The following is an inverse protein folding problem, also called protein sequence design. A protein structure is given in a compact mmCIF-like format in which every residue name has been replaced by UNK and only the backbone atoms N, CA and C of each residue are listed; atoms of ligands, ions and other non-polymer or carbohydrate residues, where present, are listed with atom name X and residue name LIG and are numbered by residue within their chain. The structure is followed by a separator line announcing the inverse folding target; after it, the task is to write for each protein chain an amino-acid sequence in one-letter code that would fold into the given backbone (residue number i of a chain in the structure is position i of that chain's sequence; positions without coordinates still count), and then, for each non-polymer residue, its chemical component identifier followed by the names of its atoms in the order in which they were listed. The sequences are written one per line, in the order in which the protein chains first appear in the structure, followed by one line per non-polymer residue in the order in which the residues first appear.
data_IF_885393015565
#
_entry.id   IF_885393015565
#
_cell.length_a   1.000
_cell.length_b   1.000
_cell.length_c   1.000
_cell.angle_alpha   90.00
_cell.angle_beta   90.00
_cell.angle_gamma   90.00
#
_symmetry.space_group_name_H-M   'P 1'
#
loop_
_entity.id
_entity.type
_entity.pdbx_description
1 polymer ?
#
# COMPACT_ATOMS: atom_id res chain seq x y z
N UNK A 1 -10.84 1.40 24.61
CA UNK A 1 -10.89 -0.35 25.05
C UNK A 1 -10.23 -0.85 24.06
N UNK A 2 -10.64 -0.71 22.57
CA UNK A 2 -10.15 -1.69 21.74
C UNK A 2 -8.91 -1.78 20.95
N UNK A 3 -8.36 0.05 21.41
CA UNK A 3 -6.93 0.02 20.90
C UNK A 3 -5.65 -1.24 21.83
N UNK A 4 -6.24 -1.34 23.37
CA UNK A 4 -5.13 -1.85 23.46
C UNK A 4 -5.13 -3.59 23.91
N UNK A 5 -6.47 -3.60 23.31
CA UNK A 5 -7.07 -5.67 23.07
C UNK A 5 -5.76 -5.64 21.46
N UNK A 6 -6.04 -4.28 20.88
CA UNK A 6 -5.29 -5.02 19.25
C UNK A 6 -3.67 -5.37 19.49
N UNK A 7 -3.43 -3.93 20.26
CA UNK A 7 -1.27 -4.53 21.00
C UNK A 7 -1.56 -5.44 21.69
N UNK A 8 -2.30 -6.49 22.49
CA UNK A 8 -1.83 -7.38 23.09
C UNK A 8 -1.97 -8.16 21.96
N UNK A 9 -2.96 -8.69 20.92
CA UNK A 9 -3.17 -9.51 20.13
C UNK A 9 -1.80 -9.37 19.10
N UNK A 10 -1.46 -8.50 18.95
CA UNK A 10 -0.11 -7.97 18.05
C UNK A 10 1.27 -8.70 19.07
N UNK A 11 1.24 -8.32 20.18
CA UNK A 11 2.53 -9.08 20.72
C UNK A 11 2.59 -10.48 21.47
N UNK A 12 1.35 -10.88 21.49
CA UNK A 12 1.14 -12.38 21.59
C UNK A 12 1.67 -13.23 20.37
N UNK A 13 1.34 -12.46 19.27
CA UNK A 13 0.75 -13.37 17.79
C UNK A 13 2.65 -13.05 17.49
N UNK A 14 3.30 -12.08 17.61
CA UNK A 14 4.70 -12.18 16.91
C UNK A 14 5.48 -11.66 18.25
N UNK A 15 5.47 -11.58 19.27
CA UNK A 15 6.54 -11.83 20.57
C UNK A 15 7.70 -10.23 20.71
N UNK A 16 7.61 -10.30 21.73
CA UNK A 16 8.96 -8.86 21.87
C UNK A 16 9.98 -9.05 21.48
N UNK A 17 10.33 -8.90 20.28
CA UNK A 17 11.22 -8.85 19.50
C UNK A 17 11.71 -8.07 18.02
N UNK A 18 12.73 -7.43 17.69
CA UNK A 18 13.03 -6.95 16.52
C UNK A 18 11.92 -7.49 15.55
N UNK A 19 12.00 -8.48 15.29
CA UNK A 19 11.35 -9.37 14.06
C UNK A 19 9.29 -9.08 14.06
N UNK A 20 9.13 -8.91 15.52
CA UNK A 20 7.55 -8.40 15.64
C UNK A 20 7.94 -6.84 15.21
N UNK A 21 8.42 -5.94 15.43
CA UNK A 21 8.61 -4.46 15.53
C UNK A 21 8.47 -4.21 13.66
N UNK A 22 9.96 -5.36 12.74
CA UNK A 22 9.25 -5.21 11.77
C UNK A 22 8.37 -5.95 10.77
N UNK A 23 7.75 -6.75 11.39
CA UNK A 23 6.32 -6.98 10.49
C UNK A 23 5.19 -6.32 11.12
N UNK A 24 5.20 -5.51 12.58
CA UNK A 24 4.45 -4.42 12.90
C UNK A 24 4.49 -3.35 11.79
N UNK A 25 6.08 -2.66 11.29
CA UNK A 25 6.34 -1.80 10.37
C UNK A 25 5.63 -2.06 9.49
N UNK A 26 6.12 -3.52 8.57
CA UNK A 26 5.58 -3.49 7.26
C UNK A 26 4.15 -3.56 7.10
N UNK A 27 3.12 -4.08 7.82
CA UNK A 27 2.10 -3.80 7.84
C UNK A 27 1.79 -2.88 8.33
N UNK A 28 2.13 -1.92 9.19
CA UNK A 28 1.74 -0.36 9.39
C UNK A 28 1.84 0.34 7.96
N UNK A 29 2.85 -0.11 7.85
CA UNK A 29 3.66 0.51 6.00
C UNK A 29 2.44 -0.05 4.92
N UNK A 30 1.72 -0.97 4.95
CA UNK A 30 1.29 -1.52 3.76
C UNK A 30 -0.15 -0.96 4.05
N UNK A 31 -0.80 -0.97 5.24
CA UNK A 31 -2.14 -0.46 5.69
C UNK A 31 -1.98 0.78 5.38
N UNK A 32 -0.79 2.01 5.63
CA UNK A 32 -1.22 3.39 5.49
C UNK A 32 -0.74 3.83 4.25
N UNK A 33 -0.25 2.76 2.90
CA UNK A 33 -0.22 2.92 1.40
C UNK A 33 -1.31 2.61 1.18
N UNK A 34 -2.09 1.42 1.51
CA UNK A 34 -3.57 1.48 0.88
C UNK A 34 -4.34 2.35 1.51
N UNK A 35 -3.91 2.89 2.69
CA UNK A 35 -4.65 4.60 3.45
C UNK A 35 -4.50 5.50 3.01
N UNK A 36 -3.43 5.79 2.14
CA UNK A 36 -3.05 6.82 1.28
C UNK A 36 -3.34 6.65 0.06
N UNK A 37 -2.99 5.32 -0.70
CA UNK A 37 -4.01 5.22 -2.03
C UNK A 37 -5.02 5.41 -2.42
N UNK A 38 -6.02 5.57 -0.82
CA UNK A 38 -7.49 6.01 -0.86
C UNK A 38 -7.10 7.18 -0.66
N UNK A 39 -6.71 8.04 -1.29
CA UNK A 39 -6.90 9.24 -1.56
C UNK A 39 -8.82 9.46 -1.95
N UNK A 40 -9.66 9.75 -1.32
CA UNK A 40 -10.97 10.31 -1.72
C UNK A 40 -10.60 11.57 -2.78
N UNK A 41 -11.01 11.48 -3.84
CA UNK A 41 -11.08 12.69 -4.86
C UNK A 41 -12.00 13.67 -3.67
N UNK A 42 -11.45 14.50 -3.08
CA UNK A 42 -11.74 15.40 -1.93
C UNK A 42 -12.78 16.03 -2.03
N UNK A 43 -13.63 15.21 -2.01
CA UNK A 43 -15.32 15.67 -0.98
C UNK A 43 -15.30 16.25 0.03
N UNK A 44 -15.27 18.01 -0.44
CA UNK A 44 -15.65 18.43 0.93
C UNK A 44 -16.59 18.45 1.90
N UNK A 45 -16.33 17.39 2.74
CA UNK A 45 -17.72 17.00 3.39
C UNK A 45 -18.11 17.93 4.38
N UNK A 46 -18.07 18.67 4.41
CA UNK A 46 -18.81 20.26 4.75
C UNK A 46 -20.18 19.67 4.96
N UNK A 47 -20.57 20.20 6.74
CA UNK A 47 -21.89 20.01 6.90
C UNK A 47 -22.35 20.62 6.35
N UNK A 48 -23.35 20.58 5.39
CA UNK A 48 -23.94 22.00 4.76
C UNK A 48 -25.40 21.93 5.93
N UNK A 49 -25.88 23.39 6.08
CA UNK A 49 -27.47 23.49 6.80
C UNK A 49 -28.23 23.77 6.19
N UNK A 50 -29.35 23.58 5.88
CA UNK A 50 -30.12 24.16 4.69
C UNK A 50 -30.47 25.62 4.86
N UNK A 51 -30.34 26.11 3.37
CA UNK A 51 -30.17 27.40 3.42
C UNK A 51 -28.64 27.51 2.51
N UNK A 52 -27.68 27.12 2.67
CA UNK A 52 -26.53 27.37 2.25
C UNK A 52 -26.07 27.01 0.74
N UNK A 53 -25.22 27.88 -0.14
CA UNK A 53 -24.96 27.57 -1.09
C UNK A 53 -23.61 27.24 -1.17
N UNK A 54 -23.45 26.32 -2.30
CA UNK A 54 -22.47 25.65 -2.11
C UNK A 54 -21.69 25.40 -4.12
N UNK A 55 -20.60 25.38 -4.19
CA UNK A 55 -19.85 25.67 -5.73
C UNK A 55 -19.35 24.49 -5.86
N UNK A 56 -19.97 23.74 -6.88
CA UNK A 56 -19.72 22.52 -7.22
C UNK A 56 -18.77 22.59 -8.39
N UNK A 57 -17.25 23.00 -8.22
CA UNK A 57 -16.51 22.69 -9.98
C UNK A 57 -16.01 21.22 -10.21
N UNK A 58 -16.45 20.82 -10.98
CA UNK A 58 -16.33 19.71 -11.97
C UNK A 58 -15.05 19.73 -12.90
N UNK A 59 -14.62 18.74 -12.99
CA UNK A 59 -13.62 18.66 -14.21
C UNK A 59 -14.07 18.49 -15.32
N UNK A 60 -13.60 19.15 -16.30
CA UNK A 60 -14.02 18.49 -17.73
C UNK A 60 -13.94 17.00 -18.03
N UNK A 61 -14.63 16.06 -18.93
CA UNK A 61 -14.36 15.24 -19.07
C UNK A 61 -13.32 14.84 -20.01
N UNK A 62 -12.55 13.44 -19.57
CA UNK A 62 -11.21 12.64 -20.09
C UNK A 62 -11.54 12.50 -21.47
N UNK A 63 -10.25 13.14 -21.95
CA UNK A 63 -10.05 13.20 -23.48
C UNK A 63 -9.66 11.73 -24.11
N UNK A 64 -9.88 11.48 -24.93
CA UNK A 64 -9.40 10.39 -25.78
C UNK A 64 -8.19 9.82 -25.01
N UNK A 65 -6.94 10.79 -25.29
CA UNK A 65 -5.87 10.09 -24.91
C UNK A 65 -5.72 10.32 -23.25
N UNK A 66 -6.17 10.87 -22.11
CA UNK A 66 -6.19 10.85 -20.92
C UNK A 66 -7.15 9.17 -20.82
N UNK A 67 -8.03 8.93 -21.83
CA UNK A 67 -8.76 7.94 -21.44
C UNK A 67 -8.02 6.19 -21.77
N UNK A 68 -7.08 6.74 -22.44
CA UNK A 68 -5.74 5.87 -23.19
C UNK A 68 -4.75 5.36 -21.63
N UNK A 69 -4.40 6.51 -21.39
CA UNK A 69 -3.08 6.46 -20.51
C UNK A 69 -3.80 6.06 -18.86
N UNK A 70 -5.32 6.58 -18.53
CA UNK A 70 -6.11 5.78 -17.40
C UNK A 70 -6.16 4.44 -17.54
N UNK A 71 -6.43 3.89 -18.76
CA UNK A 71 -6.84 2.10 -19.08
C UNK A 71 -5.12 1.60 -19.28
N UNK A 72 -3.63 2.17 -19.25
CA UNK A 72 -2.48 1.69 -19.31
C UNK A 72 -2.21 1.25 -17.87
N UNK A 73 -2.45 2.76 -16.70
CA UNK A 73 -2.38 2.80 -15.52
C UNK A 73 -2.74 1.83 -14.80
N UNK A 74 -4.23 1.50 -15.15
CA UNK A 74 -4.72 0.92 -14.33
C UNK A 74 -4.27 -0.73 -14.89
N UNK A 75 -4.02 -1.40 -16.24
CA UNK A 75 -3.67 -2.14 -16.28
C UNK A 75 -2.18 -2.73 -15.84
N UNK A 76 -1.53 -1.85 -15.92
CA UNK A 76 -0.43 -1.85 -15.42
C UNK A 76 -0.24 -2.06 -13.66
N UNK A 77 -0.90 -1.49 -12.88
CA UNK A 77 -1.09 -1.27 -11.66
C UNK A 77 -1.87 -3.08 -11.38
N UNK A 78 -2.90 -3.63 -11.93
CA UNK A 78 -3.47 -4.83 -12.20
C UNK A 78 -2.19 -6.08 -12.28
N UNK A 79 -1.48 -5.87 -13.15
CA UNK A 79 -0.75 -6.83 -13.40
C UNK A 79 0.92 -6.79 -12.17
N UNK A 80 1.13 -5.27 -11.18
CA UNK A 80 1.77 -5.18 -10.01
C UNK A 80 1.39 -5.90 -8.88
N UNK A 81 -0.03 -5.68 -9.05
CA UNK A 81 -0.67 -6.59 -7.92
C UNK A 81 -0.45 -8.06 -7.45
N UNK A 82 -0.79 -8.57 -9.30
CA UNK A 82 -0.54 -10.00 -9.44
C UNK A 82 1.10 -10.31 -9.37
N UNK A 83 1.89 -9.42 -10.05
CA UNK A 83 3.29 -10.27 -9.52
C UNK A 83 3.51 -10.17 -7.99
N UNK A 84 3.23 -8.95 -7.23
CA UNK A 84 3.66 -8.75 -5.78
C UNK A 84 3.06 -9.75 -4.72
N UNK A 85 2.20 -10.66 -5.75
CA UNK A 85 1.58 -11.70 -4.56
C UNK A 85 2.67 -13.04 -4.30
N UNK A 86 2.65 -12.74 -2.96
CA UNK A 86 3.78 -13.67 -2.71
C UNK A 86 3.48 -15.11 -3.24
N UNK A 87 4.42 -16.03 -4.23
CA UNK A 87 3.96 -17.16 -4.68
C UNK A 87 4.21 -18.45 -3.76
N UNK A 88 3.92 -19.81 -3.77
CA UNK A 88 4.19 -21.12 -3.20
C UNK A 88 5.90 -21.31 -2.58
N UNK A 89 6.48 -20.73 -3.37
CA UNK A 89 7.98 -20.94 -2.82
C UNK A 89 8.31 -20.36 -0.93
N UNK A 90 7.80 -18.43 -1.83
CA UNK A 90 8.05 -17.23 -1.06
C UNK A 90 7.49 -18.13 0.35
N UNK A 91 5.71 -18.49 0.12
CA UNK A 91 5.20 -18.80 1.71
C UNK A 91 5.36 -19.93 2.12
N UNK A 92 5.86 -20.95 1.43
CA UNK A 92 6.75 -22.12 2.32
C UNK A 92 7.96 -21.88 3.35
N UNK A 93 9.11 -20.97 2.04
CA UNK A 93 10.22 -20.56 3.00
C UNK A 93 9.72 -19.25 4.57
N UNK A 94 8.48 -18.61 4.20
CA UNK A 94 8.05 -17.82 5.08
C UNK A 94 7.46 -18.51 6.23
N UNK A 95 6.96 -20.02 6.00
CA UNK A 95 6.62 -20.25 7.06
C UNK A 95 7.59 -21.44 7.74
N UNK A 96 8.63 -21.69 7.10
CA UNK A 96 9.60 -22.51 7.37
C UNK A 96 10.80 -21.38 8.81
N UNK A 97 10.94 -20.04 7.85
CA UNK A 97 11.32 -19.55 8.88
C UNK A 97 10.29 -19.08 10.25
N UNK A 98 9.16 -18.79 10.41
CA UNK A 98 8.58 -18.60 11.33
C UNK A 98 8.69 -19.77 12.29
N UNK A 99 8.03 -20.61 12.22
CA UNK A 99 8.79 -22.16 12.65
C UNK A 99 9.88 -21.75 13.60
N UNK A 100 11.35 -21.64 12.60
CA UNK A 100 12.76 -21.71 12.90
C UNK A 100 12.85 -20.98 14.29
N UNK A 101 12.30 -19.14 13.61
CA UNK A 101 11.93 -18.32 15.17
C UNK A 101 11.44 -18.90 16.64
N UNK A 102 10.04 -19.17 16.19
CA UNK A 102 9.49 -19.51 17.00
C UNK A 102 10.38 -20.68 18.16
N UNK A 103 10.83 -21.57 17.57
CA UNK A 103 11.89 -22.70 18.39
C UNK A 103 13.52 -22.08 18.57
N UNK A 104 13.53 -20.98 17.72
CA UNK A 104 15.16 -20.57 18.51
C UNK A 104 14.56 -19.35 19.50
N UNK A 105 13.49 -18.90 19.79
CA UNK A 105 13.02 -18.48 20.84
C UNK A 105 12.69 -19.32 22.34
N UNK A 106 12.29 -20.29 21.34
CA UNK A 106 11.75 -20.92 22.98
C UNK A 106 12.83 -21.92 23.65
N UNK A 107 14.11 -22.23 22.52
CA UNK A 107 14.99 -23.19 23.09
C UNK A 107 15.84 -22.62 24.44
N UNK A 108 16.88 -22.95 25.17
CA UNK A 108 17.49 -22.50 26.27
C UNK A 108 18.21 -21.82 25.95
N UNK A 109 18.98 -20.60 26.62
CA UNK A 109 20.39 -19.61 26.05
C UNK A 109 21.63 -20.77 26.23
N UNK A 110 22.67 -20.52 25.37
CA UNK A 110 23.45 -21.51 25.50
C UNK A 110 23.67 -22.87 25.39
N UNK A 111 21.83 -23.37 24.61
CA UNK A 111 22.27 -24.71 24.09
C UNK A 111 22.24 -24.66 22.80
N UNK A 112 23.33 -26.03 22.96
CA UNK A 112 23.14 -26.47 20.92
C UNK A 112 22.05 -26.51 20.40
N UNK A 113 21.28 -26.59 20.99
CA UNK A 113 19.56 -26.94 20.10
C UNK A 113 19.11 -25.37 19.42
N UNK A 114 19.55 -24.09 20.32
CA UNK A 114 19.41 -22.77 19.92
C UNK A 114 20.51 -22.51 18.93
N UNK A 115 21.19 -22.87 19.47
CA UNK A 115 22.61 -22.36 18.19
C UNK A 115 22.10 -23.00 16.66
N UNK A 116 22.12 -24.23 16.68
CA UNK A 116 21.36 -24.62 15.74
C UNK A 116 20.34 -24.02 15.10
N UNK A 117 18.97 -23.43 15.58
CA UNK A 117 17.80 -23.03 15.28
C UNK A 117 18.15 -21.60 14.89
N UNK A 118 19.14 -20.93 15.51
CA UNK A 118 19.45 -19.44 15.14
C UNK A 118 19.83 -19.79 13.78
N UNK A 119 21.06 -20.31 13.39
CA UNK A 119 21.78 -20.75 11.79
C UNK A 119 20.78 -20.82 10.93
N UNK A 120 19.66 -21.98 11.29
CA UNK A 120 18.76 -22.03 10.81
C UNK A 120 17.48 -21.05 10.21
N UNK A 121 17.35 -19.44 11.17
CA UNK A 121 16.89 -18.76 10.80
C UNK A 121 17.67 -17.56 9.92
N UNK A 122 19.45 -17.21 10.18
CA UNK A 122 19.61 -16.78 9.19
C UNK A 122 19.98 -17.61 7.67
N UNK A 123 19.81 -18.75 7.60
CA UNK A 123 19.65 -19.66 6.32
C UNK A 123 18.81 -19.07 5.72
N UNK A 124 17.11 -19.35 6.49
CA UNK A 124 16.34 -19.15 5.87
C UNK A 124 16.34 -17.56 5.86
N UNK A 125 15.77 -16.44 6.59
CA UNK A 125 15.87 -14.84 6.18
C UNK A 125 16.50 -14.57 4.94
N UNK A 126 17.94 -14.94 4.67
CA UNK A 126 18.77 -14.88 3.38
C UNK A 126 17.68 -14.98 2.18
N UNK A 127 17.70 -16.71 1.93
CA UNK A 127 16.54 -17.07 1.25
C UNK A 127 15.36 -16.50 1.47
N UNK A 128 15.00 -16.00 2.28
CA UNK A 128 13.47 -15.21 2.44
C UNK A 128 13.57 -14.09 2.03
N UNK A 129 14.80 -13.09 2.25
CA UNK A 129 15.23 -11.68 1.61
C UNK A 129 15.28 -12.06 -0.17
N UNK A 130 15.99 -12.84 -0.47
CA UNK A 130 16.09 -13.23 -1.91
C UNK A 130 15.16 -13.41 -3.14
N UNK A 131 13.88 -14.01 -2.52
CA UNK A 131 12.74 -14.01 -2.82
C UNK A 131 12.05 -13.31 -2.75
N UNK A 132 11.89 -12.10 -1.85
CA UNK A 132 11.05 -10.92 -2.21
C UNK A 132 11.70 -9.85 -2.28
N UNK A 133 13.04 -9.95 -2.84
CA UNK A 133 14.08 -8.97 -4.02
C UNK A 133 12.82 -8.32 -5.21
N UNK A 134 12.96 -7.44 -5.21
CA UNK A 134 11.65 -6.77 -6.40
C UNK A 134 12.45 -7.44 -7.80
N UNK A 135 11.54 -7.97 -8.72
CA UNK A 135 11.84 -8.61 -9.70
C UNK A 135 11.95 -7.53 -10.83
N UNK A 136 12.82 -7.31 -11.53
CA UNK A 136 13.14 -6.33 -13.03
C UNK A 136 11.41 -6.22 -13.57
N UNK A 137 10.66 -7.03 -14.19
CA UNK A 137 9.59 -6.64 -14.15
C UNK A 137 8.81 -5.77 -13.25
N UNK A 138 8.66 -5.99 -11.63
CA UNK A 138 8.05 -5.58 -11.02
C UNK A 138 8.24 -3.81 -10.95
N UNK A 139 9.90 -3.69 -10.95
CA UNK A 139 10.41 -2.63 -10.89
C UNK A 139 10.06 -1.37 -12.47
N UNK A 140 10.10 -2.52 -13.48
CA UNK A 140 9.77 -2.09 -14.68
C UNK A 140 8.21 -1.71 -14.30
N UNK A 141 7.30 -2.26 -14.28
CA UNK A 141 5.57 -2.23 -14.03
C UNK A 141 5.62 -0.97 -12.70
N UNK A 142 6.48 -0.67 -11.85
CA UNK A 142 6.33 0.66 -10.91
C UNK A 142 6.55 1.64 -11.71
N UNK A 143 7.59 1.77 -12.85
CA UNK A 143 7.97 2.81 -13.39
C UNK A 143 7.07 3.20 -14.62
N UNK A 144 6.47 2.45 -14.81
CA UNK A 144 5.44 2.59 -15.95
C UNK A 144 4.27 3.40 -15.12
N UNK A 145 3.66 2.44 -14.10
CA UNK A 145 2.70 3.27 -12.70
C UNK A 145 3.23 4.58 -12.83
N UNK A 146 4.70 5.21 -12.77
CA UNK A 146 4.34 6.59 -11.90
C UNK A 146 4.56 7.24 -13.34
N UNK A 147 5.11 6.70 -14.44
CA UNK A 147 4.91 7.51 -15.61
C UNK A 147 3.70 7.83 -16.02
N UNK A 148 2.61 6.79 -16.30
CA UNK A 148 1.32 7.28 -16.62
C UNK A 148 0.49 7.97 -15.16
N UNK A 149 0.62 7.65 -14.34
CA UNK A 149 1.08 8.78 -12.75
C UNK A 149 1.04 10.10 -13.35
N UNK A 150 2.31 10.82 -13.71
CA UNK A 150 2.96 11.84 -14.17
C UNK A 150 2.13 12.85 -15.41
N UNK A 151 2.09 11.71 -16.44
CA UNK A 151 1.04 11.77 -17.72
C UNK A 151 -0.23 12.41 -17.39
N UNK A 152 -1.16 11.73 -16.43
CA UNK A 152 -2.59 11.93 -15.71
C UNK A 152 -2.85 13.20 -15.11
N UNK A 153 -1.70 13.09 -14.52
CA UNK A 153 -1.50 14.91 -13.41
C UNK A 153 -1.18 15.84 -14.04
N UNK A 154 -0.25 15.62 -15.54
CA UNK A 154 -0.04 17.14 -16.54
C UNK A 154 -1.48 17.39 -17.19
N UNK A 155 -2.13 15.97 -17.62
CA UNK A 155 -3.59 16.51 -18.17
C UNK A 155 -4.52 16.86 -17.92
N UNK A 156 -4.59 16.51 -16.22
CA UNK A 156 -5.16 17.64 -15.07
C UNK A 156 -4.78 19.07 -15.09
N UNK A 157 -3.62 19.35 -15.05
CA UNK A 157 -2.98 21.02 -15.02
C UNK A 157 -3.46 21.29 -16.08
N UNK A 158 -3.41 20.69 -16.88
CA UNK A 158 -3.72 21.43 -18.28
C UNK A 158 -5.25 21.41 -18.93
N UNK A 159 -5.76 20.84 -17.89
CA UNK A 159 -7.54 21.05 -18.26
C UNK A 159 -7.61 21.93 -17.07
N UNK A 160 -7.63 22.14 -16.21
CA UNK A 160 -7.80 23.34 -15.44
C UNK A 160 -7.33 24.35 -15.90
N UNK A 161 -5.96 24.54 -16.58
CA UNK A 161 -5.68 25.52 -16.88
C UNK A 161 -6.25 26.18 -18.26
N UNK A 162 -6.64 25.39 -18.85
CA UNK A 162 -7.50 25.41 -19.92
C UNK A 162 -9.49 26.00 -19.56
N UNK A 163 -9.44 25.56 -18.73
CA UNK A 163 -11.04 25.93 -17.71
C UNK A 163 -11.33 27.15 -18.34
N UNK A 164 -11.83 27.64 -18.60
CA UNK A 164 -12.48 29.13 -18.57
C UNK A 164 -13.07 29.45 -17.79
N UNK A 165 -12.70 30.85 -16.94
CA UNK A 165 -13.13 30.97 -15.67
C UNK A 165 -14.51 31.78 -16.26
N UNK A 166 -15.63 30.10 -15.54
CA UNK A 166 -16.87 30.76 -15.49
C UNK A 166 -17.49 31.82 -15.15
N UNK A 167 -17.87 32.99 -15.56
CA UNK A 167 -18.20 34.29 -14.57
C UNK A 167 -19.09 33.92 -13.97
N UNK A 168 -20.17 33.01 -14.06
CA UNK A 168 -20.91 32.48 -12.59
C UNK A 168 -20.63 30.97 -12.46
N UNK A 169 -20.38 30.82 -11.29
CA UNK A 169 -19.87 29.52 -10.34
C UNK A 169 -21.33 28.55 -10.54
N UNK A 170 -21.64 27.16 -10.63
CA UNK A 170 -22.37 26.47 -10.60
C UNK A 170 -22.72 26.35 -9.06
N UNK A 171 -23.49 27.51 -8.44
CA UNK A 171 -24.18 27.41 -7.06
C UNK A 171 -25.34 26.57 -7.07
N UNK A 172 -25.24 25.10 -5.88
CA UNK A 172 -26.22 24.64 -5.56
C UNK A 172 -26.92 24.67 -4.24
N UNK A 173 -28.09 25.16 -3.93
CA UNK A 173 -28.54 25.22 -2.59
C UNK A 173 -28.93 23.83 -1.93
N UNK A 174 -28.21 23.41 -0.51
CA UNK A 174 -28.30 22.14 -0.02
C UNK A 174 -30.13 22.93 0.55
N UNK A 175 -31.19 21.93 0.57
CA UNK A 175 -32.04 21.67 0.77
C UNK A 175 -32.67 21.03 1.98
#
# INVERSE_FOLDING_TARGET
MLRRLRQTALDRAFGKGAGGFLAATVIGWFIDQVRASKQPERLDTARLVPGETYIVTTRPGMGRVERRDARRLAGAQQKLRKVQRPGRRTRATAAKLSRAQRRASAAPVGSRRKVRNERKVEVLSVRFDRLTTPSREQQKLEADIARFSGRMEQHRAAALAKAPKRPRPNTKTFT
#
